data_IF_642423880138
#
_entry.id   IF_642423880138
#
_cell.length_a   1.000
_cell.length_b   1.000
_cell.length_c   1.000
_cell.angle_alpha   90.00
_cell.angle_beta   90.00
_cell.angle_gamma   90.00
#
_symmetry.space_group_name_H-M   'P 1'
#
loop_
_entity.id
_entity.type
_entity.pdbx_description
1 polymer ?
#
# COMPACT_ATOMS: atom_id res chain seq x y z
N UNK A 1 -6.77 27.79 -21.80
CA UNK A 1 -7.77 26.44 -21.65
C UNK A 1 -7.13 25.36 -21.35
N UNK A 2 -8.11 24.35 -20.87
CA UNK A 2 -7.80 23.17 -19.98
C UNK A 2 -9.00 23.43 -18.28
N UNK A 3 -9.86 23.93 -18.42
CA UNK A 3 -10.88 23.83 -17.16
C UNK A 3 -11.77 22.81 -17.33
N UNK A 4 -12.05 22.01 -18.49
CA UNK A 4 -13.25 21.33 -18.97
C UNK A 4 -13.18 19.78 -18.68
N UNK A 5 -11.78 19.15 -18.41
CA UNK A 5 -11.67 17.91 -18.42
C UNK A 5 -12.17 17.37 -16.62
N UNK A 6 -12.71 18.43 -16.01
CA UNK A 6 -12.88 17.48 -14.68
C UNK A 6 -14.58 18.00 -13.93
N UNK A 7 -14.95 18.70 -15.38
CA UNK A 7 -16.97 19.12 -15.16
C UNK A 7 -17.58 17.21 -15.37
N UNK A 8 -18.22 17.03 -14.56
CA UNK A 8 -19.04 15.85 -14.96
C UNK A 8 -20.17 15.97 -15.95
N UNK A 9 -19.57 15.28 -17.05
CA UNK A 9 -20.06 14.86 -18.20
C UNK A 9 -20.47 13.29 -18.67
N UNK A 10 -21.20 13.52 -19.22
CA UNK A 10 -21.88 12.06 -19.96
C UNK A 10 -21.83 12.35 -21.97
N UNK A 11 -22.33 11.27 -21.80
CA UNK A 11 -23.11 10.87 -23.63
C UNK A 11 -24.55 10.50 -23.48
N UNK A 12 -24.95 11.69 -24.57
CA UNK A 12 -26.18 11.75 -24.67
C UNK A 12 -26.60 10.20 -25.50
N UNK A 13 -27.64 9.52 -24.97
CA UNK A 13 -28.23 8.51 -25.88
C UNK A 13 -28.96 8.74 -27.54
N UNK A 14 -29.52 9.79 -27.25
CA UNK A 14 -30.17 10.29 -28.35
C UNK A 14 -29.21 10.83 -29.29
N UNK A 15 -28.20 11.67 -29.44
CA UNK A 15 -27.36 12.23 -30.40
C UNK A 15 -26.02 11.80 -30.36
N UNK A 16 -25.84 10.92 -28.78
CA UNK A 16 -24.41 10.78 -28.92
C UNK A 16 -23.24 11.53 -29.00
N UNK A 17 -23.69 12.80 -28.29
CA UNK A 17 -22.99 13.77 -28.44
C UNK A 17 -22.44 14.24 -27.17
N UNK A 18 -21.24 14.32 -26.65
CA UNK A 18 -20.80 15.01 -25.00
C UNK A 18 -21.62 15.86 -24.87
N UNK A 19 -22.14 15.82 -23.55
CA UNK A 19 -22.85 16.19 -22.15
C UNK A 19 -22.66 17.10 -21.33
N UNK A 20 -22.44 18.07 -20.75
CA UNK A 20 -21.96 18.56 -19.68
C UNK A 20 -23.14 18.95 -18.60
N UNK A 21 -23.27 17.91 -17.11
CA UNK A 21 -24.55 18.10 -16.45
C UNK A 21 -24.68 19.35 -15.98
N UNK A 22 -24.07 20.22 -15.91
CA UNK A 22 -24.43 21.51 -15.66
C UNK A 22 -24.85 22.34 -16.87
N UNK A 23 -24.90 22.09 -17.66
CA UNK A 23 -25.63 22.28 -18.84
C UNK A 23 -26.64 21.93 -20.29
N UNK A 24 -27.86 21.39 -18.88
CA UNK A 24 -28.70 20.18 -18.77
C UNK A 24 -30.02 21.48 -18.39
N UNK A 25 -30.86 21.85 -19.85
CA UNK A 25 -31.62 22.53 -19.13
C UNK A 25 -33.36 21.50 -18.79
N UNK A 26 -33.37 21.85 -17.42
CA UNK A 26 -34.15 21.04 -16.95
C UNK A 26 -34.14 19.39 -17.99
N UNK A 27 -33.01 18.53 -17.11
CA UNK A 27 -32.78 17.59 -17.17
C UNK A 27 -32.71 16.63 -18.69
N UNK A 28 -32.67 17.94 -19.36
CA UNK A 28 -32.59 17.45 -20.90
C UNK A 28 -31.46 17.72 -21.98
N UNK A 29 -30.96 17.22 -22.83
CA UNK A 29 -29.50 17.05 -23.75
C UNK A 29 -30.23 18.54 -24.42
N UNK A 30 -29.48 19.55 -24.88
CA UNK A 30 -29.22 20.90 -25.27
C UNK A 30 -29.66 20.42 -26.53
N UNK A 31 -28.80 19.24 -27.15
CA UNK A 31 -29.03 19.41 -28.85
C UNK A 31 -30.22 18.70 -29.75
N UNK A 32 -30.57 17.73 -28.66
CA UNK A 32 -31.92 16.90 -29.38
C UNK A 32 -32.83 16.83 -28.02
N UNK A 33 -33.06 17.47 -27.03
CA UNK A 33 -34.39 17.21 -26.09
C UNK A 33 -34.11 15.76 -25.37
N UNK A 34 -33.69 14.89 -25.38
CA UNK A 34 -33.57 13.73 -24.46
C UNK A 34 -33.65 13.69 -23.10
N UNK A 35 -34.49 13.42 -22.55
CA UNK A 35 -34.19 13.35 -21.00
C UNK A 35 -33.76 12.12 -20.33
N UNK A 36 -32.48 12.87 -19.34
CA UNK A 36 -31.91 11.90 -19.08
C UNK A 36 -31.85 11.80 -17.51
N UNK A 37 -33.12 11.85 -17.23
CA UNK A 37 -33.86 11.79 -15.30
C UNK A 37 -34.25 10.62 -15.20
N UNK A 38 -34.30 9.33 -16.04
CA UNK A 38 -34.08 8.36 -16.07
C UNK A 38 -33.05 7.02 -15.51
N UNK A 39 -31.85 7.92 -15.42
CA UNK A 39 -30.60 6.78 -14.98
C UNK A 39 -29.72 7.93 -13.91
N UNK A 40 -30.57 8.14 -13.24
CA UNK A 40 -30.25 8.44 -11.29
C UNK A 40 -29.81 7.53 -10.68
N UNK A 41 -30.93 6.47 -11.06
CA UNK A 41 -30.93 4.86 -10.58
C UNK A 41 -29.38 4.37 -10.78
N UNK A 42 -28.30 4.88 -11.29
CA UNK A 42 -27.09 3.68 -12.08
C UNK A 42 -25.83 4.66 -11.14
N UNK A 43 -26.49 5.02 -9.86
CA UNK A 43 -25.45 5.36 -8.86
C UNK A 43 -25.50 3.96 -7.84
N UNK A 44 -25.17 2.59 -8.89
CA UNK A 44 -25.54 1.34 -8.72
C UNK A 44 -24.21 0.73 -8.89
N UNK A 45 -23.61 1.35 -9.48
CA UNK A 45 -21.83 0.64 -9.89
C UNK A 45 -20.70 0.82 -8.81
N UNK A 46 -21.10 1.10 -7.41
CA UNK A 46 -19.99 1.46 -6.44
C UNK A 46 -20.03 0.35 -5.79
N UNK A 47 -21.11 -0.76 -5.76
CA UNK A 47 -21.99 -2.03 -5.09
C UNK A 47 -19.98 -3.52 -5.53
N UNK A 48 -18.81 -3.17 -6.26
CA UNK A 48 -18.08 -4.11 -6.42
C UNK A 48 -16.70 -3.30 -6.54
N UNK A 49 -16.90 -2.47 -6.71
CA UNK A 49 -15.25 -2.11 -6.34
C UNK A 49 -14.18 -2.77 -5.47
N UNK A 50 -14.28 -2.90 -4.27
CA UNK A 50 -13.39 -4.07 -3.31
C UNK A 50 -14.49 -4.99 -2.74
N UNK A 51 -14.00 -6.10 -3.00
CA UNK A 51 -14.08 -7.30 -2.45
C UNK A 51 -14.36 -7.32 -0.67
N UNK A 52 -14.54 -8.16 0.03
CA UNK A 52 -14.31 -7.92 1.40
C UNK A 52 -13.35 -8.65 2.18
N UNK A 53 -12.45 -9.64 0.87
CA UNK A 53 -10.93 -9.56 1.32
C UNK A 53 -10.33 -8.62 0.90
N UNK A 54 -10.57 -7.65 -0.42
CA UNK A 54 -9.59 -6.86 -0.67
C UNK A 54 -9.33 -5.84 0.64
N UNK A 55 -10.93 -5.28 1.14
CA UNK A 55 -10.53 -4.58 2.22
C UNK A 55 -9.55 -4.70 3.53
N UNK A 56 -10.13 -5.99 3.73
CA UNK A 56 -9.10 -6.91 4.79
C UNK A 56 -7.69 -6.59 4.48
N UNK A 57 -7.06 -6.89 3.37
CA UNK A 57 -6.06 -6.77 2.78
C UNK A 57 -5.51 -5.51 2.64
N UNK A 58 -6.39 -4.70 2.37
CA UNK A 58 -5.91 -3.01 2.53
C UNK A 58 -5.72 -3.00 3.91
N UNK A 59 -6.59 -2.73 5.06
CA UNK A 59 -6.52 -3.04 6.19
C UNK A 59 -5.29 -3.62 7.24
N UNK A 60 -5.10 -4.79 6.74
CA UNK A 60 -3.37 -5.44 7.27
C UNK A 60 -2.11 -4.63 6.32
N UNK A 61 -2.43 -4.24 5.54
CA UNK A 61 -1.37 -3.56 4.72
C UNK A 61 -0.94 -2.25 5.38
N UNK A 62 -2.03 -1.46 5.71
CA UNK A 62 -1.94 -0.37 6.31
C UNK A 62 -1.42 -0.66 7.64
N UNK A 63 -1.82 -1.54 8.43
CA UNK A 63 -1.46 -1.56 9.97
C UNK A 63 0.37 -2.07 9.91
N UNK A 64 0.31 -3.44 8.55
CA UNK A 64 2.08 -3.72 8.93
C UNK A 64 2.76 -2.39 8.38
N UNK A 65 2.47 -1.55 7.29
CA UNK A 65 3.24 -0.17 6.98
C UNK A 65 3.27 0.47 8.17
N UNK A 66 1.88 0.87 8.66
CA UNK A 66 2.13 2.29 9.70
C UNK A 66 3.44 1.57 10.83
N UNK A 67 3.39 0.57 11.16
CA UNK A 67 4.01 -0.04 12.53
C UNK A 67 5.89 -0.01 11.73
N UNK A 68 5.74 -0.53 10.70
CA UNK A 68 7.17 -0.61 10.19
C UNK A 68 7.88 0.90 10.25
N UNK A 69 6.98 1.63 9.20
CA UNK A 69 7.77 2.94 9.69
C UNK A 69 7.84 3.66 10.81
N UNK A 70 6.99 3.80 11.60
CA UNK A 70 7.04 4.14 12.86
C UNK A 70 8.38 3.67 13.79
N UNK A 71 9.28 2.26 12.83
CA UNK A 71 10.19 1.46 13.31
C UNK A 71 11.41 2.10 12.58
N UNK A 72 11.34 3.14 11.69
CA UNK A 72 12.25 4.24 10.63
C UNK A 72 12.73 3.03 9.52
N UNK A 73 11.80 2.25 8.92
CA UNK A 73 12.18 1.45 8.12
C UNK A 73 11.74 1.76 6.85
N UNK A 74 12.56 1.81 6.00
CA UNK A 74 12.39 2.79 4.71
C UNK A 74 11.15 2.28 3.63
N UNK A 75 10.25 2.42 3.22
CA UNK A 75 8.77 1.90 2.65
C UNK A 75 9.22 0.85 1.87
N UNK A 76 10.46 1.03 0.79
CA UNK A 76 10.24 0.15 0.13
C UNK A 76 10.86 -1.13 0.74
N UNK A 77 11.75 -1.49 1.57
CA UNK A 77 11.87 -2.68 1.98
C UNK A 77 10.03 -3.29 2.22
N UNK A 78 9.30 -2.69 3.24
CA UNK A 78 7.96 -3.03 3.71
C UNK A 78 7.61 -3.64 2.59
N UNK A 79 7.42 -2.59 1.21
CA UNK A 79 6.72 -2.93 -0.22
C UNK A 79 7.62 -4.52 -0.98
N UNK A 80 8.64 -4.64 -0.55
CA UNK A 80 9.26 -6.02 -1.28
C UNK A 80 8.76 -6.56 0.32
N UNK A 81 8.89 -6.67 1.40
CA UNK A 81 8.52 -8.11 2.29
C UNK A 81 7.00 -8.32 2.15
N UNK A 82 6.18 -7.17 2.13
CA UNK A 82 4.27 -7.59 1.87
C UNK A 82 4.22 -8.32 0.46
N UNK A 83 5.37 -8.09 -0.86
CA UNK A 83 4.81 -8.46 -1.84
C UNK A 83 5.50 -10.18 -1.84
N UNK A 84 6.37 -10.19 -0.73
CA UNK A 84 6.48 -11.94 -0.61
C UNK A 84 6.09 -12.97 0.13
N UNK A 85 5.40 -11.66 1.05
CA UNK A 85 4.18 -12.55 2.06
C UNK A 85 2.54 -13.01 1.13
N UNK A 86 2.74 -11.87 0.03
CA UNK A 86 1.39 -12.66 -0.88
C UNK A 86 2.13 -13.17 -1.38
N UNK A 87 3.22 -13.21 -2.26
CA UNK A 87 3.08 -14.71 -2.80
C UNK A 87 3.48 -16.32 -2.06
N UNK A 88 3.66 -16.20 -0.53
CA UNK A 88 3.71 -17.14 -0.03
C UNK A 88 2.06 -17.22 0.45
N UNK A 89 1.32 -16.30 0.55
CA UNK A 89 -0.06 -16.92 1.08
C UNK A 89 -1.06 -17.63 0.38
N UNK A 90 -0.27 -16.97 -0.98
CA UNK A 90 -1.04 -17.79 -2.62
C UNK A 90 -0.91 -19.45 -2.70
N UNK A 91 0.31 -19.97 -1.75
CA UNK A 91 0.89 -21.25 -2.04
C UNK A 91 0.00 -21.92 -0.66
N UNK A 92 -0.32 -23.27 -1.33
CA UNK A 92 -0.93 -24.49 -0.33
C UNK A 92 -0.32 -24.11 1.32
N UNK A 93 -0.69 -24.55 2.34
CA UNK A 93 -0.34 -24.23 3.63
C UNK A 93 0.94 -25.47 3.64
N UNK A 94 0.75 -26.53 3.09
CA UNK A 94 2.22 -27.25 3.62
C UNK A 94 3.07 -26.97 2.63
N UNK A 95 3.21 -25.87 2.35
CA UNK A 95 4.52 -25.10 1.68
C UNK A 95 4.64 -23.75 1.61
N UNK A 96 3.94 -23.29 2.81
CA UNK A 96 4.57 -22.11 3.79
C UNK A 96 5.59 -21.92 4.09
N UNK A 97 6.56 -21.94 3.31
CA UNK A 97 7.99 -21.47 3.63
C UNK A 97 8.55 -19.85 4.39
N UNK A 98 8.73 -20.32 5.78
CA UNK A 98 9.02 -19.32 6.63
C UNK A 98 8.34 -17.80 6.20
N UNK A 99 7.84 -17.31 7.71
CA UNK A 99 7.04 -16.00 7.45
C UNK A 99 8.90 -15.24 8.01
N UNK A 100 9.45 -15.65 8.11
CA UNK A 100 10.81 -14.99 9.04
C UNK A 100 11.04 -13.55 7.66
N UNK A 101 11.88 -12.48 8.69
CA UNK A 101 11.93 -11.67 7.96
C UNK A 101 13.04 -10.37 8.23
N UNK A 102 13.72 -10.37 7.58
CA UNK A 102 15.14 -8.95 7.99
C UNK A 102 15.13 -7.51 7.79
N UNK A 103 14.75 -6.85 8.37
CA UNK A 103 14.43 -5.43 7.95
C UNK A 103 15.74 -4.20 8.40
N UNK A 104 16.15 -3.54 7.61
CA UNK A 104 17.10 -2.72 7.71
C UNK A 104 16.53 -1.30 8.43
N UNK A 105 16.84 -1.07 9.74
CA UNK A 105 16.40 0.34 10.43
C UNK A 105 17.53 1.34 10.73
N UNK A 106 17.27 2.16 10.53
CA UNK A 106 18.53 3.61 11.47
C UNK A 106 18.79 3.53 12.76
N UNK A 107 19.85 3.73 12.35
CA UNK A 107 20.61 3.71 14.03
C UNK A 107 20.59 4.78 14.58
N UNK A 108 19.97 4.78 16.10
CA UNK A 108 19.65 5.68 16.81
C UNK A 108 20.84 6.32 17.27
N UNK A 109 20.84 7.50 17.74
CA UNK A 109 22.17 8.51 18.36
C UNK A 109 22.57 7.84 19.60
N UNK A 110 22.11 6.87 19.96
CA UNK A 110 23.31 5.74 20.94
C UNK A 110 23.51 4.65 20.58
N UNK A 111 22.86 4.33 19.69
CA UNK A 111 23.59 3.09 18.97
C UNK A 111 25.44 3.43 17.59
N UNK A 112 24.52 4.80 17.86
CA UNK A 112 26.22 5.21 16.92
C UNK A 112 27.68 5.51 18.27
N UNK A 113 27.01 5.22 18.99
CA UNK A 113 28.35 5.74 20.17
C UNK A 113 28.54 4.36 20.67
N UNK A 114 27.89 3.64 21.03
CA UNK A 114 28.11 2.33 21.94
C UNK A 114 28.68 1.08 21.36
N UNK A 115 29.68 0.47 21.48
CA UNK A 115 30.42 -0.88 21.15
C UNK A 115 29.28 -2.12 20.64
N UNK A 116 28.93 -2.59 19.77
CA UNK A 116 28.32 -3.20 19.29
C UNK A 116 28.82 -4.43 19.23
N UNK A 117 28.13 -6.02 19.15
CA UNK A 117 28.72 -7.06 18.50
C UNK A 117 27.98 -8.15 17.71
N UNK A 118 28.49 -7.98 15.87
CA UNK A 118 27.96 -8.07 14.86
C UNK A 118 27.76 -9.41 15.45
N UNK A 119 26.08 -9.49 14.80
CA UNK A 119 24.93 -11.00 14.73
C UNK A 119 26.16 -12.36 13.77
N UNK A 120 26.72 -11.49 12.62
CA UNK A 120 27.49 -12.61 11.62
C UNK A 120 28.45 -13.34 12.21
N UNK A 121 29.69 -12.32 12.28
CA UNK A 121 30.72 -12.65 12.88
C UNK A 121 31.57 -12.16 13.99
N UNK A 122 30.77 -11.92 14.83
CA UNK A 122 30.73 -11.94 16.35
C UNK A 122 31.69 -10.97 16.82
N UNK A 123 32.10 -10.17 15.95
CA UNK A 123 33.29 -9.22 16.07
C UNK A 123 32.91 -7.79 16.61
N UNK A 124 33.48 -6.88 17.77
CA UNK A 124 33.00 -5.98 18.36
C UNK A 124 33.15 -4.75 17.05
N UNK A 125 32.16 -3.59 17.26
CA UNK A 125 32.69 -2.86 16.34
C UNK A 125 31.90 -1.49 16.88
N UNK A 126 32.31 -0.04 16.59
CA UNK A 126 31.74 1.28 17.05
C UNK A 126 31.03 1.86 15.86
N UNK A 127 31.66 1.99 15.10
CA UNK A 127 31.31 3.01 13.94
C UNK A 127 31.18 2.23 12.39
N UNK A 128 29.85 2.82 11.93
CA UNK A 128 29.43 2.04 10.62
C UNK A 128 28.68 0.75 10.88
N UNK A 129 28.20 0.00 10.36
CA UNK A 129 27.23 -1.29 10.23
C UNK A 129 26.11 -0.71 9.80
N UNK A 130 25.12 -1.99 9.84
CA UNK A 130 23.61 -1.52 9.91
C UNK A 130 22.96 -2.30 11.28
N UNK A 131 21.51 -1.93 11.41
CA UNK A 131 20.91 -2.21 12.78
C UNK A 131 20.04 -2.78 11.49
N UNK A 132 19.38 -4.10 12.19
CA UNK A 132 18.36 -4.91 11.76
C UNK A 132 16.99 -5.66 12.68
N UNK A 133 16.02 -5.07 11.84
CA UNK A 133 14.83 -5.58 12.65
C UNK A 133 14.64 -7.33 12.25
N UNK A 134 14.15 -8.51 12.74
CA UNK A 134 13.98 -10.00 12.59
C UNK A 134 12.72 -10.54 13.15
N UNK A 135 12.20 -10.96 12.71
CA UNK A 135 11.29 -11.19 13.16
C UNK A 135 10.12 -12.70 12.19
N UNK A 136 9.04 -13.23 13.25
CA UNK A 136 8.67 -14.21 12.35
C UNK A 136 7.03 -13.29 12.39
N UNK A 137 6.16 -12.77 11.38
CA UNK A 137 4.87 -12.66 11.41
C UNK A 137 3.97 -13.13 12.12
N UNK A 138 4.14 -14.87 12.28
CA UNK A 138 3.00 -15.27 13.33
C UNK A 138 3.39 -14.78 14.50
N UNK A 139 4.73 -14.40 15.34
CA UNK A 139 5.01 -13.96 16.77
C UNK A 139 5.06 -12.57 16.44
N UNK A 140 4.69 -11.50 17.68
CA UNK A 140 4.51 -10.30 18.07
C UNK A 140 6.03 -9.95 18.23
N UNK A 141 6.98 -10.55 18.85
CA UNK A 141 8.52 -10.41 19.12
C UNK A 141 9.44 -9.97 18.01
N UNK A 142 10.22 -8.95 18.40
CA UNK A 142 10.70 -8.58 17.14
C UNK A 142 12.71 -8.78 17.89
N UNK A 143 13.19 -9.00 16.85
CA UNK A 143 15.06 -8.90 17.67
C UNK A 143 15.60 -7.77 16.73
N UNK A 144 15.82 -6.77 17.88
CA UNK A 144 16.96 -6.35 17.17
C UNK A 144 19.00 -7.07 17.15
N UNK A 145 19.45 -7.03 15.85
CA UNK A 145 20.51 -7.26 15.64
C UNK A 145 21.42 -6.36 15.31
N UNK A 146 22.83 -6.32 15.02
CA UNK A 146 23.60 -5.45 14.42
C UNK A 146 25.23 -5.90 13.51
N UNK A 147 25.06 -5.98 12.43
CA UNK A 147 25.84 -6.30 11.28
C UNK A 147 26.73 -5.28 11.09
N UNK A 148 28.39 -5.54 11.36
CA UNK A 148 29.37 -5.02 10.56
C UNK A 148 29.60 -4.63 9.51
N UNK A 149 30.26 -3.51 8.82
CA UNK A 149 30.43 -2.95 7.46
C UNK A 149 31.06 -4.21 6.51
N UNK A 150 31.91 -5.07 7.18
CA UNK A 150 32.65 -6.04 6.85
C UNK A 150 31.41 -7.17 6.10
N UNK A 151 30.52 -7.03 6.87
CA UNK A 151 29.30 -8.50 6.49
C UNK A 151 27.88 -8.59 6.22
#
# INVERSE_FOLDING_TARGET
MTSRMQSPHTTCPGCQEEVFLDELVGGKCPLCGCTLEDFDETFGEYEGILDRSDLSWLIFNYFVFKKFVDLGVPPHQIMEFVNIYEQNAEKPPEEWTRTDFVLEIPMNPLDRILPKQCSRCKKWFIRGGKKQISGDMRQTSLATTYVCSRC
#
